data_IF_723477910244
#
_entry.id   IF_723477910244
#
_cell.length_a   1.000
_cell.length_b   1.000
_cell.length_c   1.000
_cell.angle_alpha   90.00
_cell.angle_beta   90.00
_cell.angle_gamma   90.00
#
_symmetry.space_group_name_H-M   'P 1'
#
loop_
_entity.id
_entity.type
_entity.pdbx_description
1 polymer ?
#
# COMPACT_ATOMS: atom_id res chain seq x y z
N UNK A 1 -14.62 -10.98 22.16
CA UNK A 1 -14.47 -10.04 21.11
C UNK A 1 -15.28 -11.00 20.21
N UNK A 2 -16.03 -10.33 19.74
CA UNK A 2 -16.25 -10.99 18.11
C UNK A 2 -15.50 -10.81 16.94
N UNK A 3 -14.20 -10.97 16.56
CA UNK A 3 -13.41 -10.70 15.13
C UNK A 3 -14.42 -11.36 14.17
N UNK A 4 -15.22 -10.20 13.99
CA UNK A 4 -16.23 -10.19 12.50
C UNK A 4 -15.45 -10.59 11.09
N UNK A 5 -14.58 -11.93 10.71
CA UNK A 5 -14.15 -12.00 9.76
C UNK A 5 -15.36 -11.59 8.90
N UNK A 6 -15.44 -10.31 8.69
CA UNK A 6 -15.81 -10.61 6.99
C UNK A 6 -15.37 -11.39 6.03
N UNK A 7 -16.00 -11.77 5.42
CA UNK A 7 -15.49 -12.66 4.00
C UNK A 7 -14.50 -11.56 3.10
N UNK A 8 -13.69 -11.88 3.40
CA UNK A 8 -12.30 -11.45 2.61
C UNK A 8 -12.61 -11.66 1.07
N UNK A 9 -13.03 -10.55 0.27
CA UNK A 9 -13.36 -11.21 -0.93
C UNK A 9 -12.70 -9.84 -1.87
N UNK A 10 -12.17 -9.77 -3.34
CA UNK A 10 -11.47 -8.95 -3.77
C UNK A 10 -11.90 -7.78 -3.82
N UNK A 11 -13.49 -7.51 -3.30
CA UNK A 11 -14.09 -6.14 -3.49
C UNK A 11 -13.29 -5.16 -2.51
N UNK A 12 -13.11 -6.06 -1.09
CA UNK A 12 -12.70 -5.47 0.18
C UNK A 12 -11.24 -5.47 0.34
N UNK A 13 -10.75 -6.53 -0.24
CA UNK A 13 -8.94 -6.10 -0.27
C UNK A 13 -8.61 -5.09 -1.42
N UNK A 14 -9.49 -4.51 -2.83
CA UNK A 14 -9.33 -3.60 -3.41
C UNK A 14 -9.61 -2.10 -2.80
N UNK A 15 -10.65 -2.10 -2.09
CA UNK A 15 -11.07 -1.00 -1.11
C UNK A 15 -9.91 -0.72 -0.20
N UNK A 16 -9.07 -1.92 0.30
CA UNK A 16 -8.47 -1.45 1.28
C UNK A 16 -7.03 -1.53 1.13
N UNK A 17 -6.17 -1.93 -0.41
CA UNK A 17 -5.30 -1.10 -1.34
C UNK A 17 -5.62 0.01 -2.04
N UNK A 18 -6.67 0.45 -2.52
CA UNK A 18 -6.94 1.59 -2.55
C UNK A 18 -6.77 2.70 -1.44
N UNK A 19 -7.40 2.34 -0.29
CA UNK A 19 -7.10 3.59 1.19
C UNK A 19 -6.00 3.92 1.12
N UNK A 20 -4.81 2.73 1.05
CA UNK A 20 -3.47 2.74 1.30
C UNK A 20 -2.90 3.67 0.39
N UNK A 21 -3.12 3.32 -0.70
CA UNK A 21 -3.16 4.41 -1.95
C UNK A 21 -3.33 5.28 -2.23
N UNK A 22 -4.08 6.08 -1.64
CA UNK A 22 -4.54 6.82 -1.12
C UNK A 22 -4.16 7.72 0.06
N UNK A 23 -3.81 7.37 1.14
CA UNK A 23 -2.98 7.34 2.16
C UNK A 23 -1.51 8.29 1.71
N UNK A 24 -1.11 7.33 0.85
CA UNK A 24 0.41 7.35 0.21
C UNK A 24 0.23 8.13 -0.82
N UNK A 25 -0.50 9.11 -1.07
CA UNK A 25 -1.06 9.82 -2.69
C UNK A 25 -0.07 11.37 -2.60
N UNK A 26 -0.04 11.59 -1.42
CA UNK A 26 0.84 12.97 -0.82
C UNK A 26 1.98 13.13 -1.49
N UNK A 27 2.64 11.62 -1.25
CA UNK A 27 4.37 11.43 -1.20
C UNK A 27 4.81 11.29 -2.43
N UNK A 28 3.88 11.14 -3.65
CA UNK A 28 4.22 10.88 -5.06
C UNK A 28 4.21 12.00 -5.63
N UNK A 29 3.88 13.35 -5.27
CA UNK A 29 4.05 14.79 -5.93
C UNK A 29 5.12 14.75 -5.58
N UNK A 30 6.29 15.86 -6.70
CA UNK A 30 7.40 16.24 -6.84
C UNK A 30 7.78 17.12 -6.01
N UNK A 31 7.25 17.61 -5.80
CA UNK A 31 7.56 18.92 -4.70
C UNK A 31 7.22 18.42 -3.26
N UNK A 32 7.45 17.21 -2.54
CA UNK A 32 7.39 16.27 -1.54
C UNK A 32 8.91 15.75 -1.10
N UNK A 33 9.62 16.61 -0.41
CA UNK A 33 11.14 16.29 -0.31
C UNK A 33 11.26 15.17 0.30
N UNK A 34 11.15 14.02 -0.61
CA UNK A 34 11.64 12.49 -0.13
C UNK A 34 13.02 12.59 -0.30
N UNK A 35 13.80 11.59 0.56
CA UNK A 35 14.90 10.61 -0.37
C UNK A 35 14.55 9.88 -1.52
N UNK A 36 15.78 9.72 -1.88
CA UNK A 36 15.54 8.73 -3.23
C UNK A 36 15.30 7.65 -2.46
N UNK A 37 15.79 7.00 -1.73
CA UNK A 37 15.89 5.47 -1.20
C UNK A 37 13.77 5.47 -0.73
N UNK A 38 13.22 6.70 0.01
CA UNK A 38 12.10 6.68 0.44
C UNK A 38 10.99 6.50 -0.82
N UNK A 39 11.51 7.40 -1.75
CA UNK A 39 10.47 7.35 -3.45
C UNK A 39 10.65 6.09 -4.04
N UNK A 40 11.47 5.44 -3.78
CA UNK A 40 11.72 3.73 -4.59
C UNK A 40 10.73 2.94 -3.91
N UNK A 41 11.35 3.33 -2.31
CA UNK A 41 10.37 2.31 -1.70
C UNK A 41 8.94 2.57 -1.61
N UNK A 42 8.25 3.74 -1.49
CA UNK A 42 6.83 4.03 -2.12
C UNK A 42 6.52 3.67 -2.58
N UNK A 43 7.27 3.70 -4.11
CA UNK A 43 6.98 3.28 -5.16
C UNK A 43 6.90 1.69 -5.73
N UNK A 44 7.35 0.97 -4.81
CA UNK A 44 7.46 -0.66 -4.35
C UNK A 44 6.09 -0.80 -3.95
N UNK A 45 6.17 -0.27 -2.96
CA UNK A 45 5.10 -0.43 -1.76
C UNK A 45 3.96 -0.46 -2.77
N UNK A 46 3.58 0.72 -3.40
CA UNK A 46 2.36 1.65 -4.47
C UNK A 46 2.58 0.15 -5.25
N UNK A 47 3.35 -0.15 -6.01
CA UNK A 47 3.13 -1.14 -6.86
C UNK A 47 2.92 -3.07 -6.12
N UNK A 48 3.67 -2.73 -5.88
CA UNK A 48 2.87 -4.38 -4.61
C UNK A 48 1.22 -3.91 -4.07
N UNK A 49 1.09 -2.93 -3.84
CA UNK A 49 -0.83 -3.08 -3.69
C UNK A 49 -1.66 -3.04 -4.84
N UNK A 50 -1.10 -2.86 -5.90
CA UNK A 50 -1.59 -3.10 -7.59
C UNK A 50 -1.50 -4.40 -7.60
N UNK A 51 -0.62 -5.18 -7.34
CA UNK A 51 -0.16 -6.34 -7.95
C UNK A 51 -1.14 -7.64 -6.84
N UNK A 52 -1.79 -7.33 -5.99
CA UNK A 52 -2.20 -8.15 -4.53
C UNK A 52 -3.48 -8.98 -5.34
N UNK A 53 -4.14 -8.48 -6.34
CA UNK A 53 -4.62 -9.81 -7.37
C UNK A 53 -4.41 -10.89 -8.48
N UNK A 54 -2.85 -10.04 -8.86
CA UNK A 54 -2.22 -11.18 -9.60
C UNK A 54 -1.20 -12.15 -8.74
N UNK A 55 -0.77 -11.33 -7.74
CA UNK A 55 0.25 -12.07 -7.12
C UNK A 55 -0.19 -13.39 -5.52
N UNK A 56 -1.64 -13.38 -5.50
CA UNK A 56 -2.70 -13.83 -4.51
C UNK A 56 -3.52 -14.68 -5.29
N UNK A 57 -3.55 -15.94 -5.48
CA UNK A 57 -5.06 -16.94 -5.98
C UNK A 57 -6.35 -17.22 -4.87
N UNK A 58 -6.16 -16.56 -4.00
CA UNK A 58 -7.24 -16.46 -3.03
C UNK A 58 -7.12 -14.84 -2.07
N UNK A 59 -7.96 -14.19 -1.67
CA UNK A 59 -8.00 -13.00 -1.05
C UNK A 59 -7.71 -13.33 0.65
N UNK A 60 -8.19 -14.80 0.56
CA UNK A 60 -7.72 -14.89 2.20
C UNK A 60 -6.57 -15.25 2.66
N UNK A 61 -5.62 -15.49 1.60
CA UNK A 61 -4.08 -15.18 1.65
C UNK A 61 -3.39 -13.88 1.51
N UNK A 62 -4.45 -12.88 0.94
CA UNK A 62 -3.55 -11.50 0.93
C UNK A 62 -3.09 -10.86 1.84
N UNK A 63 -1.35 -11.20 1.37
CA UNK A 63 -0.71 -10.43 2.81
C UNK A 63 -0.33 -8.82 2.34
N UNK A 64 -0.70 -7.39 2.96
CA UNK A 64 -0.27 -6.30 2.71
C UNK A 64 0.95 -6.15 2.95
N UNK A 65 1.77 -5.40 1.86
CA UNK A 65 3.39 -4.97 2.14
C UNK A 65 3.26 -4.48 3.15
N UNK A 66 3.88 -4.25 4.19
CA UNK A 66 4.63 -3.04 5.02
C UNK A 66 4.66 -1.42 4.53
N UNK A 67 3.90 -0.32 5.23
CA UNK A 67 3.88 0.83 4.54
C UNK A 67 5.57 1.26 5.20
N UNK A 68 6.28 1.99 3.82
CA UNK A 68 7.29 2.22 4.24
C UNK A 68 7.49 3.32 4.76
N UNK A 69 8.68 3.77 6.02
CA UNK A 69 9.10 4.93 6.77
C UNK A 69 9.26 6.02 5.84
N UNK A 70 8.12 7.48 6.05
CA UNK A 70 8.32 8.51 4.90
C UNK A 70 9.71 9.14 5.91
N UNK A 71 10.87 9.13 4.96
CA UNK A 71 12.41 9.83 5.22
C UNK A 71 12.15 11.03 4.35
N UNK A 72 12.28 12.54 4.95
CA UNK A 72 12.51 13.38 4.40
C UNK A 72 13.64 13.77 4.05
N UNK A 73 14.28 13.81 2.81
CA UNK A 73 15.19 14.76 2.09
C UNK A 73 15.83 15.96 2.97
N UNK A 74 16.39 16.09 3.83
CA UNK A 74 17.15 16.98 4.51
C UNK A 74 17.59 18.38 3.64
N UNK A 75 16.40 19.10 3.63
CA UNK A 75 16.84 20.50 3.04
C UNK A 75 18.39 21.10 3.37
#
# INVERSE_FOLDING_TARGET
MRIKHAPIDWSGINAEASRRLSDTDRYMQSDFPLTEACRQALTAYRQALRDLNHTFASPTEVVFPPQPTIEKARA
#
